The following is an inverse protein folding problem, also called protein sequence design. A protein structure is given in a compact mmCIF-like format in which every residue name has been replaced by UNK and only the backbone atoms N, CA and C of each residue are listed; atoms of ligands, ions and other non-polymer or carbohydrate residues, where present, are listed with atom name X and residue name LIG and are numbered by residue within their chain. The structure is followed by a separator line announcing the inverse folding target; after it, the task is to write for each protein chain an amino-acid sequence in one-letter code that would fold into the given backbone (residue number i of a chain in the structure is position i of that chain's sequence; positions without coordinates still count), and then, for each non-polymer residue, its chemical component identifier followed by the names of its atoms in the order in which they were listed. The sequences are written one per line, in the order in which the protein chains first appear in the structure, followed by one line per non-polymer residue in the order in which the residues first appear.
data_IF_985718297914
#
_entry.id   IF_985718297914
#
_cell.length_a   1.000
_cell.length_b   1.000
_cell.length_c   1.000
_cell.angle_alpha   90.00
_cell.angle_beta   90.00
_cell.angle_gamma   90.00
#
_symmetry.space_group_name_H-M   'P 1'
#
loop_
_entity.id
_entity.type
_entity.pdbx_description
1 polymer ?
#
# COMPACT_ATOMS: atom_id res chain seq x y z
N UNK A 1 7.45 9.14 -0.14
CA UNK A 1 7.68 8.17 0.72
C UNK A 1 8.55 7.53 -0.77
N UNK A 2 9.60 6.37 0.05
CA UNK A 2 10.28 5.38 -0.61
C UNK A 2 10.39 4.01 0.07
N UNK A 3 9.93 3.10 -0.55
CA UNK A 3 9.90 1.94 0.09
C UNK A 3 10.24 0.78 -1.18
N UNK A 4 11.71 0.54 -0.74
CA UNK A 4 12.64 -0.42 -1.20
C UNK A 4 12.28 -1.68 -0.88
N UNK A 5 11.84 -3.13 -1.22
CA UNK A 5 12.05 -4.65 -0.88
C UNK A 5 11.01 -3.95 0.21
N UNK A 6 9.91 -4.01 0.30
CA UNK A 6 8.42 -3.60 0.86
C UNK A 6 7.95 -5.12 1.49
N UNK A 7 7.56 -5.37 2.31
CA UNK A 7 7.10 -6.44 2.99
C UNK A 7 5.99 -6.30 4.11
N UNK A 8 4.18 -6.26 4.01
CA UNK A 8 2.97 -6.27 4.28
C UNK A 8 3.75 -7.43 5.53
N UNK A 9 4.45 -6.64 7.10
CA UNK A 9 4.59 -7.89 7.96
C UNK A 9 3.09 -7.69 9.39
N UNK A 10 2.06 -6.99 8.84
CA UNK A 10 0.64 -7.34 9.54
C UNK A 10 -0.31 -6.79 8.90
N UNK A 11 -1.47 -6.89 9.20
CA UNK A 11 -2.81 -6.45 8.46
C UNK A 11 -3.81 -6.66 9.03
N UNK A 12 -4.63 -5.33 9.08
CA UNK A 12 -6.41 -5.50 9.90
C UNK A 12 -7.07 -4.70 9.05
N UNK A 13 -8.48 -5.52 9.37
CA UNK A 13 -9.44 -4.76 8.45
C UNK A 13 -9.34 -5.10 6.77
N UNK A 14 -11.09 -5.00 6.61
CA UNK A 14 -11.22 -4.96 4.65
C UNK A 14 -11.89 -3.91 4.89
N UNK A 15 -11.31 -3.07 3.37
CA UNK A 15 -12.57 -1.57 3.52
C UNK A 15 -12.46 -2.39 1.45
N UNK A 16 -13.86 -1.98 0.85
CA UNK A 16 -13.81 -1.50 -0.55
C UNK A 16 -13.53 -0.18 -1.08
N UNK A 17 -12.82 0.05 -2.11
CA UNK A 17 -12.01 1.15 -2.36
C UNK A 17 -12.20 1.33 -4.01
N UNK A 18 -12.90 2.58 -4.35
CA UNK A 18 -12.56 2.63 -5.88
C UNK A 18 -11.30 3.14 -6.42
N UNK A 19 -10.70 2.24 -6.69
CA UNK A 19 -9.12 2.40 -7.34
C UNK A 19 -9.00 2.94 -8.85
N UNK A 20 -7.94 3.61 -9.32
CA UNK A 20 -7.64 4.08 -10.62
C UNK A 20 -6.30 3.50 -10.68
N UNK A 21 -5.75 3.34 -11.97
CA UNK A 21 -4.27 3.59 -12.25
C UNK A 21 -3.78 4.37 -13.46
N UNK A 22 -2.61 4.85 -13.31
CA UNK A 22 -2.13 5.58 -14.29
C UNK A 22 -1.71 4.05 -15.65
N UNK A 23 -1.96 3.08 -15.01
CA UNK A 23 -1.30 2.50 -16.15
C UNK A 23 -2.51 1.86 -16.87
N UNK A 24 -3.45 1.99 -15.99
CA UNK A 24 -5.13 1.82 -16.63
C UNK A 24 -5.92 3.14 -16.99
N UNK A 25 -5.63 4.16 -17.93
CA UNK A 25 -6.31 5.17 -17.89
C UNK A 25 -8.22 5.40 -17.71
N UNK A 26 -8.64 5.64 -17.50
CA UNK A 26 -10.01 6.06 -17.53
C UNK A 26 -10.67 5.03 -16.40
N UNK A 27 -9.91 3.68 -16.31
CA UNK A 27 -11.02 2.86 -15.57
C UNK A 27 -11.02 3.30 -14.15
N UNK A 28 -12.23 2.89 -13.14
CA UNK A 28 -12.25 3.06 -11.80
C UNK A 28 -13.19 2.00 -11.26
N UNK A 29 -12.83 0.43 -10.02
CA UNK A 29 -13.17 0.05 -9.82
C UNK A 29 -13.12 -0.08 -8.50
N UNK A 30 -14.06 -1.33 -7.55
CA UNK A 30 -14.11 -1.16 -6.51
C UNK A 30 -13.23 -2.16 -6.10
N UNK A 31 -11.83 -2.33 -5.25
CA UNK A 31 -10.93 -2.65 -5.27
C UNK A 31 -11.09 -3.36 -3.14
N UNK A 32 -11.27 -4.66 -2.86
CA UNK A 32 -10.99 -5.32 -1.82
C UNK A 32 -9.68 -4.29 -0.84
N UNK A 33 -9.16 -3.90 0.42
CA UNK A 33 -7.70 -4.03 0.51
C UNK A 33 -8.11 -4.14 2.05
N UNK A 34 -6.71 -4.25 2.11
CA UNK A 34 -6.49 -3.95 4.11
C UNK A 34 -6.53 -2.37 4.34
N UNK A 35 -7.61 -2.42 5.85
CA UNK A 35 -7.85 -0.73 6.28
C UNK A 35 -6.36 -0.45 6.54
N UNK A 36 -5.81 -1.58 7.35
CA UNK A 36 -4.80 -0.69 8.02
C UNK A 36 -3.57 -2.03 8.03
N UNK A 37 -2.20 -1.31 7.67
CA UNK A 37 -1.14 -2.22 7.31
C UNK A 37 0.08 -1.79 8.01
N UNK A 38 0.96 -2.98 8.64
CA UNK A 38 2.04 -2.27 8.77
C UNK A 38 3.36 -3.03 7.84
N UNK A 39 4.06 -2.30 7.52
CA UNK A 39 5.09 -2.47 6.48
C UNK A 39 6.39 -2.26 6.64
N UNK A 40 7.36 -3.40 6.18
CA UNK A 40 8.83 -3.42 6.72
C UNK A 40 9.05 -2.80 5.31
N UNK A 41 10.26 -2.12 5.37
CA UNK A 41 11.36 -1.89 3.86
C UNK A 41 12.19 -0.81 4.59
N UNK A 42 13.60 -1.06 2.86
CA UNK A 42 14.07 -0.28 3.09
C UNK A 42 13.82 1.17 2.95
N UNK A 43 14.57 2.07 3.08
CA UNK A 43 14.22 3.53 2.14
C UNK A 43 15.72 3.29 1.72
N UNK A 44 15.61 5.01 1.10
CA UNK A 44 16.53 5.47 -0.17
C UNK A 44 18.34 5.18 -0.04
N UNK A 45 18.39 4.58 1.08
CA UNK A 45 19.37 5.17 1.75
C UNK A 45 19.95 3.54 2.17
N UNK A 46 19.33 2.63 2.13
CA UNK A 46 19.19 1.18 2.01
C UNK A 46 19.18 0.93 3.93
N UNK A 47 18.56 1.92 4.91
CA UNK A 47 18.40 1.56 6.25
C UNK A 47 16.99 0.92 6.14
N UNK A 48 16.77 -0.39 7.36
CA UNK A 48 15.67 -0.61 7.51
C UNK A 48 14.67 0.06 8.19
N UNK A 49 13.00 -0.05 8.14
CA UNK A 49 12.30 0.86 8.70
C UNK A 49 10.62 -0.33 8.85
N UNK A 50 10.24 0.56 9.87
CA UNK A 50 8.74 -0.01 9.69
C UNK A 50 7.92 1.52 9.89
N UNK A 51 6.91 1.38 8.83
CA UNK A 51 5.66 2.21 8.48
C UNK A 51 4.21 1.73 8.88
N UNK A 52 3.54 2.29 9.84
CA UNK A 52 1.83 2.01 10.38
C UNK A 52 1.49 2.74 9.07
N UNK A 53 0.54 2.47 7.98
CA UNK A 53 -0.30 2.99 7.16
C UNK A 53 -1.82 2.47 7.28
N UNK A 54 -2.56 3.55 7.93
CA UNK A 54 -4.22 3.55 6.74
C UNK A 54 -4.94 4.26 6.06
N UNK A 55 -5.98 3.75 5.79
CA UNK A 55 -6.88 4.77 4.65
C UNK A 55 -6.24 4.64 3.24
N UNK A 56 -5.92 6.18 3.06
CA UNK A 56 -5.88 6.06 1.85
C UNK A 56 -4.14 5.60 1.52
N UNK A 57 -3.05 5.88 2.64
CA UNK A 57 -1.74 5.14 2.39
C UNK A 57 -1.71 3.83 2.38
N UNK A 58 -2.62 3.00 3.13
CA UNK A 58 -2.58 1.79 3.14
C UNK A 58 -2.85 1.69 1.62
N UNK A 59 -3.96 1.50 1.28
CA UNK A 59 -4.63 1.54 -0.11
C UNK A 59 -3.77 1.18 -1.23
N UNK A 60 -2.80 2.72 -1.39
CA UNK A 60 -2.22 3.02 -2.60
C UNK A 60 -0.41 2.19 -2.03
N UNK A 61 -0.11 1.96 -1.17
CA UNK A 61 0.43 0.71 -0.59
C UNK A 61 0.31 -0.35 -1.48
N UNK A 62 -0.62 -1.07 -1.26
CA UNK A 62 -1.09 -2.39 -1.28
C UNK A 62 -1.02 -2.11 -3.26
N UNK A 63 -1.65 -1.24 -3.59
CA UNK A 63 -1.36 -1.04 -4.67
C UNK A 63 -0.14 -1.26 -5.88
N UNK A 64 1.18 -0.40 -5.43
CA UNK A 64 1.84 -0.39 -5.73
C UNK A 64 2.72 -1.89 -5.37
N UNK A 65 2.53 -2.61 -4.69
CA UNK A 65 2.88 -4.07 -4.21
C UNK A 65 2.41 -5.27 -4.95
N UNK A 66 1.42 -4.68 -5.45
CA UNK A 66 0.88 -5.91 -6.45
C UNK A 66 1.66 -6.02 -7.96
#
# INVERSE_FOLDING_TARGET
LILINPEIIDSEGIIETAEGCLSVPGFYEPVSRFQNVLVKALDRNGEWFTLEADDLLAVCIQHEMD
#
